data_IF_886304027620
#
_entry.id   IF_886304027620
#
_cell.length_a   1.000
_cell.length_b   1.000
_cell.length_c   1.000
_cell.angle_alpha   90.00
_cell.angle_beta   90.00
_cell.angle_gamma   90.00
#
_symmetry.space_group_name_H-M   'P 1'
#
loop_
_entity.id
_entity.type
_entity.pdbx_description
1 polymer ?
#
# COMPACT_ATOMS: atom_id res chain seq x y z
N UNK A 1 -19.86 2.06 -18.68
CA UNK A 1 -20.13 2.95 -18.20
C UNK A 1 -18.73 3.31 -17.84
N UNK A 2 -17.53 3.70 -17.40
CA UNK A 2 -16.67 4.20 -16.71
C UNK A 2 -16.88 3.97 -15.51
N UNK A 3 -15.34 3.12 -14.62
CA UNK A 3 -15.73 3.18 -13.80
C UNK A 3 -14.44 4.24 -12.76
N UNK A 4 -15.57 4.74 -11.84
CA UNK A 4 -14.86 5.66 -11.02
C UNK A 4 -14.20 5.20 -9.64
N UNK A 5 -13.02 5.81 -9.63
CA UNK A 5 -12.27 5.40 -8.66
C UNK A 5 -11.36 6.47 -8.17
N UNK A 6 -11.19 6.47 -7.13
CA UNK A 6 -10.15 7.36 -6.24
C UNK A 6 -9.15 6.51 -5.37
N UNK A 7 -7.95 7.37 -5.14
CA UNK A 7 -6.99 6.69 -4.35
C UNK A 7 -6.90 7.99 -3.05
N UNK A 8 -6.92 7.18 -1.78
CA UNK A 8 -6.32 7.78 -0.18
C UNK A 8 -5.52 6.83 0.59
N UNK A 9 -5.11 7.91 1.39
CA UNK A 9 -4.48 7.07 2.61
C UNK A 9 -5.49 6.19 3.30
N UNK A 10 -4.80 4.97 3.64
CA UNK A 10 -5.77 4.27 4.82
C UNK A 10 -5.33 4.38 5.82
N UNK A 11 -6.48 3.48 7.16
CA UNK A 11 -6.40 3.89 8.16
C UNK A 11 -6.30 2.85 9.08
N UNK A 12 -6.45 2.88 9.93
CA UNK A 12 -6.64 1.22 10.60
C UNK A 12 -8.54 0.68 10.75
N UNK A 13 -9.44 1.81 10.34
CA UNK A 13 -10.94 1.99 9.27
C UNK A 13 -10.70 0.84 8.75
N UNK A 14 -9.43 1.04 7.82
CA UNK A 14 -9.46 0.63 6.44
C UNK A 14 -9.11 -1.15 6.52
N UNK A 15 -8.64 -1.38 8.28
CA UNK A 15 -7.77 -2.91 8.19
C UNK A 15 -8.95 -4.23 8.25
N UNK A 16 -10.07 -4.53 7.92
CA UNK A 16 -11.14 -5.53 7.30
C UNK A 16 -10.93 -5.97 6.01
N UNK A 17 -11.40 -4.37 5.17
CA UNK A 17 -11.04 -4.17 3.70
C UNK A 17 -9.40 -4.58 3.48
N UNK A 18 -8.30 -4.43 3.86
CA UNK A 18 -7.28 -4.28 3.63
C UNK A 18 -6.88 -6.36 3.38
N UNK A 19 -7.20 -6.86 4.44
CA UNK A 19 -7.28 -8.11 5.00
C UNK A 19 -7.97 -8.96 4.07
N UNK A 20 -9.39 -8.95 3.92
CA UNK A 20 -10.04 -9.13 2.58
C UNK A 20 -9.17 -9.03 1.23
N UNK A 21 -9.18 -7.69 1.08
CA UNK A 21 -8.33 -7.47 -0.43
C UNK A 21 -6.93 -8.79 -0.60
N UNK A 22 -5.69 -8.42 0.59
CA UNK A 22 -4.63 -9.11 0.99
C UNK A 22 -4.80 -10.67 0.46
N UNK A 23 -5.79 -11.15 1.24
CA UNK A 23 -6.03 -12.93 1.44
C UNK A 23 -6.52 -13.25 -0.10
N UNK A 24 -6.92 -12.46 -0.98
CA UNK A 24 -7.73 -12.75 -1.66
C UNK A 24 -6.35 -12.73 -3.20
N UNK A 25 -5.72 -11.67 -2.66
CA UNK A 25 -4.93 -11.73 -3.58
C UNK A 25 -3.35 -12.26 -3.53
N UNK A 26 -3.07 -12.81 -2.49
CA UNK A 26 -1.39 -13.50 -2.48
C UNK A 26 -2.10 -15.07 -1.55
N UNK A 27 -1.18 -16.06 -1.99
CA UNK A 27 -0.99 -17.38 -1.33
C UNK A 27 -1.13 -17.09 0.69
N UNK A 28 -1.70 -18.04 1.23
CA UNK A 28 -1.82 -17.96 2.31
C UNK A 28 -0.59 -17.71 3.38
N UNK A 29 1.14 -18.36 2.53
CA UNK A 29 2.28 -18.62 3.49
C UNK A 29 3.05 -17.04 3.12
N UNK A 30 2.35 -15.97 1.93
CA UNK A 30 2.95 -14.88 1.72
C UNK A 30 2.22 -13.26 2.01
N UNK A 31 0.66 -13.93 2.02
CA UNK A 31 -0.37 -12.75 2.33
C UNK A 31 0.51 -12.27 4.18
N UNK A 32 0.35 -11.16 4.41
CA UNK A 32 0.22 -10.37 5.51
C UNK A 32 -0.82 -11.06 6.27
N UNK A 33 -0.47 -11.32 7.50
CA UNK A 33 -1.41 -11.18 8.73
C UNK A 33 -2.17 -10.49 9.08
N UNK A 34 -3.28 -9.73 9.48
CA UNK A 34 -4.52 -9.22 10.33
C UNK A 34 -3.10 -8.41 11.26
N UNK A 35 -2.48 -9.23 11.65
CA UNK A 35 -1.68 -8.26 12.65
C UNK A 35 -0.72 -7.57 12.25
N UNK A 36 0.22 -7.81 11.18
CA UNK A 36 0.95 -7.44 10.10
C UNK A 36 0.17 -5.83 9.35
N UNK A 37 -1.11 -6.20 9.13
CA UNK A 37 -1.45 -5.58 8.64
C UNK A 37 -2.29 -3.83 9.65
N UNK A 38 -2.82 -4.65 10.70
CA UNK A 38 -2.57 -3.53 11.67
C UNK A 38 -1.20 -2.59 12.12
N UNK A 39 -0.52 -3.25 12.24
CA UNK A 39 0.80 -2.66 12.54
C UNK A 39 1.22 -1.29 11.29
N UNK A 40 0.96 -1.80 10.05
CA UNK A 40 1.36 -0.44 9.67
C UNK A 40 0.45 0.54 9.13
N UNK A 41 -0.72 -0.42 9.28
CA UNK A 41 -2.12 1.04 9.36
C UNK A 41 -1.60 1.75 10.65
N UNK A 42 -1.05 1.89 11.57
CA UNK A 42 -1.52 2.32 12.80
C UNK A 42 -0.05 3.17 12.94
N UNK A 43 1.36 2.61 12.46
CA UNK A 43 2.44 2.66 12.94
C UNK A 43 2.87 4.23 11.49
N UNK A 44 2.70 3.72 10.64
CA UNK A 44 2.85 4.28 9.12
C UNK A 44 2.09 4.59 8.44
N UNK A 45 0.58 5.16 8.87
CA UNK A 45 -0.40 5.41 7.71
C UNK A 45 -0.01 5.98 6.59
N UNK A 46 1.04 7.15 6.63
CA UNK A 46 1.18 7.94 5.32
C UNK A 46 2.23 7.45 4.65
N UNK A 47 2.50 5.89 4.89
CA UNK A 47 3.14 4.89 3.44
C UNK A 47 1.69 3.99 3.19
N UNK A 48 0.87 4.11 3.69
CA UNK A 48 -0.40 2.92 3.27
C UNK A 48 -1.62 3.61 2.20
N UNK A 49 -1.75 3.16 1.11
CA UNK A 49 -2.50 3.73 0.34
C UNK A 49 -3.86 2.58 -0.21
N UNK A 50 -4.44 3.06 -0.51
CA UNK A 50 -5.81 1.87 -1.13
C UNK A 50 -6.26 2.88 -2.29
N UNK A 51 -6.40 1.95 -3.60
CA UNK A 51 -7.57 2.27 -4.81
C UNK A 51 -8.89 1.94 -4.61
N UNK A 52 -9.77 2.61 -4.02
CA UNK A 52 -11.42 2.58 -3.94
C UNK A 52 -11.82 2.62 -5.07
N UNK A 53 -13.59 1.89 -5.15
CA UNK A 53 -14.41 2.01 -6.64
C UNK A 53 -15.53 2.71 -5.72
N UNK A 54 -15.77 3.88 -6.37
CA UNK A 54 -17.00 4.37 -5.76
C UNK A 54 -18.10 3.77 -6.23
N UNK A 55 -19.61 3.80 -5.22
CA UNK A 55 -20.57 3.13 -5.51
C UNK A 55 -21.26 4.02 -6.40
N UNK A 56 -21.47 4.14 -7.60
CA UNK A 56 -22.42 4.62 -8.88
C UNK A 56 -23.87 4.07 -7.74
N UNK A 57 -24.24 5.61 -7.28
CA UNK A 57 -25.98 5.51 -6.20
C UNK A 57 -26.54 5.11 -7.61
N UNK A 58 -26.83 4.03 -8.29
CA UNK A 58 -28.10 3.93 -8.88
C UNK A 58 -29.34 4.16 -7.78
N UNK A 59 -29.53 5.27 -8.36
CA UNK A 59 -30.60 6.37 -7.47
C UNK A 59 -32.23 5.40 -8.51
N UNK A 60 -32.84 4.83 -7.55
CA UNK A 60 -34.28 4.68 -7.96
C UNK A 60 -35.20 5.80 -8.72
N UNK A 61 -35.29 5.77 -9.59
CA UNK A 61 -36.08 6.24 -10.33
C UNK A 61 -37.38 6.07 -9.74
N UNK A 62 -38.19 6.67 -8.51
CA UNK A 62 -39.20 7.26 -8.91
C UNK A 62 -39.94 7.30 -7.54
N UNK A 63 -39.61 8.86 -7.24
CA UNK A 63 -40.69 9.28 -6.09
C UNK A 63 -40.64 11.03 -6.43
N UNK A 64 -41.26 11.64 -6.10
CA UNK A 64 -41.86 13.21 -7.01
C UNK A 64 -41.34 14.05 -5.83
N UNK A 65 -40.64 15.15 -6.53
CA UNK A 65 -40.79 16.35 -5.99
C UNK A 65 -40.93 16.71 -4.47
N UNK A 66 -40.00 17.21 -4.24
CA UNK A 66 -39.86 18.17 -2.68
C UNK A 66 -38.09 19.02 -2.91
N UNK A 67 -38.92 20.29 -2.80
CA UNK A 67 -37.25 21.35 -3.27
C UNK A 67 -37.19 20.88 -2.20
N UNK A 68 -35.56 20.88 -1.48
CA UNK A 68 -34.86 21.17 -0.29
C UNK A 68 -33.56 21.54 -0.79
N UNK A 69 -33.50 22.89 -0.31
CA UNK A 69 -32.14 23.77 -0.45
C UNK A 69 -31.16 22.89 -0.21
N UNK A 70 -29.78 23.30 -1.16
CA UNK A 70 -28.21 23.23 -1.35
C UNK A 70 -27.61 23.57 -0.49
N UNK A 71 -27.24 22.62 0.17
CA UNK A 71 -25.75 22.89 1.16
C UNK A 71 -25.18 21.45 0.86
N UNK A 72 -24.33 21.44 -0.05
CA UNK A 72 -24.30 20.08 0.08
C UNK A 72 -22.72 19.55 0.24
N UNK A 73 -22.75 18.81 1.14
CA UNK A 73 -21.56 18.72 2.02
C UNK A 73 -20.50 17.39 1.27
N UNK A 74 -19.54 18.09 0.64
CA UNK A 74 -18.41 16.97 -0.34
C UNK A 74 -18.23 16.07 0.10
N UNK A 75 -18.75 15.50 1.49
CA UNK A 75 -18.25 14.32 2.08
C UNK A 75 -18.70 13.02 2.21
N UNK A 76 -20.58 13.33 1.41
CA UNK A 76 -21.12 11.94 1.20
C UNK A 76 -20.88 11.06 0.35
N UNK A 77 -19.88 11.45 -0.53
CA UNK A 77 -20.25 10.23 -1.73
C UNK A 77 -18.85 9.04 -1.50
N UNK A 78 -17.85 9.03 -0.29
CA UNK A 78 -16.88 8.76 -0.27
C UNK A 78 -17.85 7.15 0.90
N UNK A 79 -18.66 7.07 1.59
CA UNK A 79 -18.63 6.19 2.85
C UNK A 79 -19.17 5.04 2.24
N UNK A 80 -19.42 4.68 1.51
CA UNK A 80 -19.64 3.48 0.49
C UNK A 80 -18.88 2.96 -0.82
N UNK A 81 -17.31 3.88 -0.57
CA UNK A 81 -16.52 3.09 -1.49
C UNK A 81 -16.30 2.03 -1.16
N UNK A 82 -15.52 1.07 -2.10
CA UNK A 82 -15.17 -0.30 -1.73
C UNK A 82 -13.68 -0.23 -2.22
N UNK A 83 -12.72 -0.70 -1.16
CA UNK A 83 -11.75 -1.38 -1.50
C UNK A 83 -11.02 -2.11 -2.66
N UNK A 84 -10.42 -2.12 -3.69
CA UNK A 84 -10.28 -2.47 -4.68
C UNK A 84 -8.66 -3.13 -4.96
N UNK A 85 -7.62 -2.12 -4.25
CA UNK A 85 -6.60 -2.48 -4.22
C UNK A 85 -5.54 -2.03 -3.04
N UNK A 86 -4.88 -1.85 -2.70
CA UNK A 86 -3.73 -1.20 -1.34
C UNK A 86 -2.15 -1.64 -1.66
N UNK A 87 -1.60 -0.51 -1.52
CA UNK A 87 0.17 -0.54 -1.16
C UNK A 87 0.29 -0.52 0.54
N UNK A 88 0.88 -1.39 0.82
CA UNK A 88 1.30 -1.21 2.20
C UNK A 88 2.79 -1.15 2.23
N UNK A 89 3.42 -0.53 3.19
CA UNK A 89 4.90 -0.28 3.58
C UNK A 89 5.48 0.13 4.88
N UNK A 90 6.57 -0.21 5.05
CA UNK A 90 7.25 0.71 6.25
C UNK A 90 8.81 1.20 5.87
N UNK A 91 9.00 2.23 6.69
CA UNK A 91 10.52 2.84 6.09
C UNK A 91 11.37 1.59 6.78
N UNK A 92 12.60 1.45 5.88
CA UNK A 92 13.75 0.68 6.39
C UNK A 92 15.53 1.75 6.12
N UNK A 93 16.38 1.26 7.41
CA UNK A 93 17.53 1.57 6.93
C UNK A 93 18.34 0.71 5.74
N UNK A 94 17.44 -0.60 5.46
CA UNK A 94 18.66 -1.18 4.08
C UNK A 94 17.96 -0.35 3.01
N UNK A 95 18.88 -0.71 1.97
CA UNK A 95 18.76 -0.74 0.65
C UNK A 95 17.82 -1.29 -0.10
N UNK A 96 17.45 -2.27 0.29
CA UNK A 96 16.41 -3.10 -0.04
C UNK A 96 15.55 -4.39 1.22
N UNK A 97 14.40 -4.36 1.27
CA UNK A 97 13.55 -5.38 1.77
C UNK A 97 14.16 -6.32 1.93
N UNK A 98 14.27 -6.46 3.76
CA UNK A 98 14.56 -7.63 4.34
C UNK A 98 13.35 -8.90 5.45
N UNK A 99 13.83 -9.59 5.53
CA UNK A 99 13.08 -10.13 6.47
C UNK A 99 12.84 -9.69 7.64
N UNK A 100 13.62 -8.50 8.18
CA UNK A 100 13.22 -7.59 9.43
C UNK A 100 12.45 -7.04 9.25
N UNK A 101 12.48 -6.33 8.19
CA UNK A 101 11.39 -5.52 7.58
C UNK A 101 10.13 -5.80 7.75
N UNK A 102 9.91 -6.63 7.27
CA UNK A 102 8.36 -7.33 7.36
C UNK A 102 8.11 -8.03 8.96
N UNK A 103 9.13 -8.13 9.34
CA UNK A 103 8.62 -8.78 11.15
C UNK A 103 7.84 -7.94 11.88
N UNK A 104 7.06 -8.52 12.62
CA UNK A 104 6.90 -7.11 14.14
C UNK A 104 7.46 -7.23 15.01
N UNK A 105 7.77 -5.72 15.51
CA UNK A 105 8.25 -5.77 16.85
C UNK A 105 7.63 -6.41 18.58
N UNK A 106 8.04 -6.97 19.15
CA UNK A 106 7.76 -7.23 20.26
C UNK A 106 6.80 -6.25 21.16
N UNK A 107 5.79 -6.93 21.40
CA UNK A 107 5.08 -5.71 21.85
C UNK A 107 4.73 -4.31 21.44
N UNK A 108 4.78 -4.55 20.10
CA UNK A 108 4.63 -3.40 19.68
C UNK A 108 3.47 -2.35 19.82
N UNK A 109 1.80 -2.64 20.26
CA UNK A 109 1.30 -2.00 21.05
C UNK A 109 1.13 -1.06 21.98
N UNK A 110 2.23 -1.89 22.61
CA UNK A 110 2.39 -0.91 24.21
C UNK A 110 3.24 -0.08 23.96
N UNK A 111 4.43 -0.39 22.79
CA UNK A 111 5.94 0.87 22.69
C UNK A 111 5.58 1.89 21.99
N UNK A 112 3.91 2.06 21.56
CA UNK A 112 4.21 3.00 19.83
C UNK A 112 5.04 3.80 20.17
N UNK A 113 4.94 4.74 21.13
CA UNK A 113 5.77 6.14 21.28
C UNK A 113 7.20 6.27 21.61
N UNK A 114 7.66 4.82 21.76
CA UNK A 114 9.14 4.61 22.36
C UNK A 114 9.87 4.61 21.07
N UNK A 115 11.16 4.89 20.88
CA UNK A 115 12.21 4.86 19.67
C UNK A 115 12.45 3.56 20.19
N UNK A 116 12.16 2.93 19.13
CA UNK A 116 13.02 1.30 18.65
C UNK A 116 14.17 1.20 18.84
N UNK A 117 15.03 1.41 19.33
CA UNK A 117 16.15 1.69 19.51
C UNK A 117 17.23 0.12 19.23
N UNK A 118 16.51 -0.94 19.98
CA UNK A 118 17.16 -2.09 19.74
C UNK A 118 16.78 -3.15 18.39
N UNK A 119 15.89 -3.21 17.85
CA UNK A 119 15.55 -4.03 16.91
C UNK A 119 14.84 -3.23 16.15
N UNK A 120 16.22 -3.79 14.49
CA UNK A 120 16.06 -3.27 13.40
C UNK A 120 14.77 -3.96 12.95
N UNK A 121 13.92 -3.83 13.43
CA UNK A 121 12.00 -4.64 13.17
C UNK A 121 11.76 -3.97 12.84
N UNK A 122 10.45 -4.11 12.00
CA UNK A 122 9.10 -3.77 11.22
C UNK A 122 9.87 -1.96 11.28
N UNK A 123 8.83 -1.35 11.19
CA UNK A 123 9.02 0.70 10.61
C UNK A 123 10.20 0.70 11.62
N UNK A 124 10.83 1.42 10.68
CA UNK A 124 12.15 2.17 11.00
C UNK A 124 12.24 3.69 10.69
N UNK A 125 11.68 4.60 11.34
CA UNK A 125 11.49 5.78 11.09
C UNK A 125 12.35 7.09 10.20
N UNK A 126 13.53 6.80 11.11
CA UNK A 126 14.80 7.50 9.79
C UNK A 126 15.22 7.16 8.65
N UNK A 127 14.80 5.92 8.21
CA UNK A 127 15.07 4.89 6.66
C UNK A 127 14.55 6.06 5.89
N UNK A 128 15.57 5.85 5.26
CA UNK A 128 15.25 6.98 3.72
C UNK A 128 14.71 5.18 2.45
N UNK A 129 14.85 4.50 2.61
CA UNK A 129 14.00 3.31 2.25
C UNK A 129 12.49 2.89 2.49
N UNK A 130 11.65 2.75 1.69
CA UNK A 130 10.33 2.99 1.76
C UNK A 130 10.64 1.09 1.02
N UNK A 131 10.33 0.26 2.43
CA UNK A 131 10.07 -1.26 2.50
C UNK A 131 8.70 -1.41 1.79
N UNK A 132 8.29 -2.04 0.64
CA UNK A 132 7.34 -2.07 0.10
C UNK A 132 6.82 -3.42 0.13
N UNK A 133 5.42 -3.84 0.95
CA UNK A 133 5.29 -5.28 1.76
C UNK A 133 4.15 -5.96 0.61
N UNK A 134 3.53 -5.12 -0.05
CA UNK A 134 2.25 -5.45 -0.67
C UNK A 134 1.80 -4.41 -1.49
N UNK A 135 1.57 -4.92 -2.54
CA UNK A 135 0.64 -4.52 -3.66
C UNK A 135 -0.43 -5.13 -4.10
N UNK A 136 -1.57 -5.41 -3.89
CA UNK A 136 -2.34 -6.35 -3.80
C UNK A 136 -3.24 -5.82 -4.37
N UNK A 137 -4.25 -6.50 -5.43
CA UNK A 137 -5.30 -6.04 -6.15
C UNK A 137 -6.56 -7.38 -5.92
N UNK A 138 -7.76 -6.82 -5.41
CA UNK A 138 -8.57 -7.76 -5.54
C UNK A 138 -8.71 -8.93 -6.96
N UNK A 139 -8.64 -10.41 -6.93
CA UNK A 139 -9.01 -11.05 -8.57
C UNK A 139 -9.66 -10.65 -9.37
N UNK A 140 -11.08 -10.44 -8.92
CA UNK A 140 -12.34 -9.33 -9.87
C UNK A 140 -11.86 -8.20 -10.54
N UNK A 141 -10.89 -7.61 -10.13
CA UNK A 141 -9.64 -6.03 -10.88
C UNK A 141 -8.70 -6.23 -11.45
N UNK A 142 -8.04 -7.79 -11.43
CA UNK A 142 -7.04 -7.67 -12.05
C UNK A 142 -6.91 -7.76 -13.21
N UNK A 143 -5.69 -7.27 -14.08
CA UNK A 143 -5.51 -7.22 -15.43
C UNK A 143 -5.94 -6.30 -16.11
N UNK A 144 -6.80 -5.24 -15.29
CA UNK A 144 -7.31 -4.27 -15.68
C UNK A 144 -7.03 -2.63 -15.43
N UNK A 145 -4.94 -2.73 -15.23
CA UNK A 145 -4.08 -1.63 -15.23
C UNK A 145 -4.77 -1.35 -14.05
N UNK A 146 -5.31 -1.54 -12.97
CA UNK A 146 -5.53 -0.86 -11.87
C UNK A 146 -4.11 -0.68 -11.06
N UNK A 147 -3.39 -2.13 -11.03
CA UNK A 147 -1.94 -2.02 -9.79
C UNK A 147 -1.08 -1.16 -10.58
N UNK A 148 -1.21 -0.82 -12.14
CA UNK A 148 0.24 0.22 -12.28
C UNK A 148 -0.45 1.28 -12.04
N UNK A 149 -1.76 1.58 -12.58
CA UNK A 149 -1.79 3.30 -11.26
C UNK A 149 -1.65 3.51 -10.20
N UNK A 150 -2.20 2.69 -9.31
CA UNK A 150 -2.36 2.85 -8.06
C UNK A 150 -0.82 2.95 -7.94
N UNK A 151 0.54 2.24 -8.49
CA UNK A 151 1.61 1.98 -7.87
C UNK A 151 2.42 3.75 -8.55
N UNK A 152 2.03 3.63 -9.26
CA UNK A 152 2.46 5.43 -10.32
C UNK A 152 2.01 6.32 -9.76
N UNK A 153 0.64 6.04 -9.20
CA UNK A 153 -0.03 7.27 -8.07
C UNK A 153 1.01 7.60 -6.34
N UNK A 154 1.54 5.96 -6.31
CA UNK A 154 1.97 5.78 -4.99
C UNK A 154 3.54 6.27 -5.31
N UNK A 155 4.64 6.44 -6.22
CA UNK A 155 5.25 6.65 -6.45
C UNK A 155 5.49 8.39 -6.66
N UNK A 156 4.51 8.84 -7.56
CA UNK A 156 4.21 10.40 -7.11
C UNK A 156 4.50 10.54 -5.80
N UNK A 157 3.34 10.00 -4.89
CA UNK A 157 3.07 10.59 -3.22
C UNK A 157 4.50 10.21 -2.61
N UNK A 158 5.05 9.18 -2.91
CA UNK A 158 6.55 9.19 -2.44
C UNK A 158 7.72 10.20 -2.59
N UNK A 159 7.32 10.69 -4.07
CA UNK A 159 8.00 11.63 -4.31
C UNK A 159 8.16 13.12 -3.85
N UNK A 160 6.76 13.31 -2.95
CA UNK A 160 6.31 14.62 -2.57
C UNK A 160 6.95 14.49 -0.88
N UNK A 161 7.41 13.29 -0.33
CA UNK A 161 7.68 12.88 1.08
C UNK A 161 9.35 13.55 1.12
N UNK A 162 9.61 13.77 2.19
CA UNK A 162 10.83 14.43 2.84
C UNK A 162 11.80 13.11 3.61
N UNK A 163 12.60 13.15 3.10
CA UNK A 163 14.14 12.13 3.46
C UNK A 163 13.63 10.52 3.09
N UNK A 164 12.44 10.48 2.12
CA UNK A 164 12.04 9.39 0.80
C UNK A 164 13.79 8.81 0.08
N UNK A 165 14.39 8.34 -0.28
CA UNK A 165 15.79 7.93 -1.10
C UNK A 165 15.01 6.98 -2.31
N UNK A 166 14.06 6.16 -2.05
CA UNK A 166 14.07 4.82 -2.29
C UNK A 166 12.77 4.25 -2.57
N UNK A 167 11.75 3.25 -3.26
CA UNK A 167 11.13 2.72 -2.81
C UNK A 167 11.84 0.95 -3.42
N UNK A 168 12.18 0.29 -2.34
CA UNK A 168 12.31 -1.46 -2.54
C UNK A 168 11.15 -2.25 -2.30
N UNK A 169 11.01 -3.00 -3.32
CA UNK A 169 10.20 -4.20 -3.19
C UNK A 169 10.71 -5.48 -3.59
N UNK A 170 10.55 -6.77 -3.39
CA UNK A 170 10.54 -8.17 -3.10
C UNK A 170 9.48 -8.35 -4.37
N UNK A 171 9.90 -8.98 -5.55
CA UNK A 171 9.16 -9.80 -6.54
C UNK A 171 9.88 -10.57 -7.07
N UNK A 172 8.59 -11.60 -7.66
CA UNK A 172 8.61 -12.86 -8.68
C UNK A 172 9.38 -12.43 -9.61
N UNK A 173 10.24 -13.35 -10.30
CA UNK A 173 10.99 -13.30 -11.46
C UNK A 173 9.75 -12.97 -12.71
N UNK A 174 8.67 -13.27 -12.87
CA UNK A 174 7.32 -13.09 -13.86
C UNK A 174 6.91 -11.84 -13.71
N UNK A 175 7.20 -11.14 -12.60
CA UNK A 175 6.49 -9.91 -12.42
C UNK A 175 8.10 -8.86 -13.31
N UNK A 176 9.24 -9.25 -13.31
CA UNK A 176 10.61 -7.91 -13.01
C UNK A 176 10.10 -6.92 -14.12
N UNK A 177 9.47 -7.38 -15.79
CA UNK A 177 9.44 -6.57 -16.52
C UNK A 177 7.93 -5.71 -16.26
N UNK A 178 7.30 -6.16 -15.29
CA UNK A 178 6.12 -5.23 -15.00
C UNK A 178 6.80 -4.11 -14.09
N UNK A 179 7.12 -4.33 -12.99
CA UNK A 179 7.90 -3.25 -12.59
C UNK A 179 9.41 -2.31 -12.71
N UNK A 180 10.09 -2.83 -14.07
CA UNK A 180 10.50 -2.22 -15.16
C UNK A 180 10.13 -1.25 -16.08
N UNK A 181 8.59 -1.52 -16.09
CA UNK A 181 7.71 -0.53 -16.63
C UNK A 181 7.46 0.82 -15.87
N UNK A 182 7.60 0.60 -14.34
CA UNK A 182 7.27 1.31 -13.33
C UNK A 182 8.15 2.43 -13.33
N UNK A 183 9.82 1.94 -13.91
CA UNK A 183 11.04 2.26 -13.70
C UNK A 183 11.47 2.00 -12.39
N UNK A 184 11.37 0.59 -11.45
CA UNK A 184 12.00 -0.05 -10.98
C UNK A 184 13.18 -0.61 -11.88
N UNK A 185 14.40 -0.66 -10.96
CA UNK A 185 15.73 -1.41 -11.67
C UNK A 185 15.88 -2.90 -10.80
N UNK A 186 16.00 -3.84 -11.63
CA UNK A 186 16.41 -5.38 -10.84
C UNK A 186 17.71 -5.19 -10.55
N UNK A 187 17.87 -5.65 -9.09
CA UNK A 187 18.93 -5.98 -8.54
C UNK A 187 19.82 -7.09 -8.60
N UNK A 188 18.78 -8.23 -8.33
CA UNK A 188 19.20 -9.43 -9.03
C UNK A 188 18.57 -10.38 -7.64
N UNK A 189 18.84 -11.18 -7.17
CA UNK A 189 18.29 -12.53 -6.44
C UNK A 189 18.52 -12.10 -4.65
N UNK A 190 16.99 -11.95 -4.21
CA UNK A 190 16.83 -11.31 -2.82
C UNK A 190 17.79 -12.36 -1.93
N UNK A 191 18.13 -11.71 -1.10
CA UNK A 191 18.47 -12.99 0.31
C UNK A 191 17.47 -12.96 1.38
N UNK A 192 16.15 -12.64 0.89
CA UNK A 192 14.94 -12.97 1.78
C UNK A 192 14.38 -14.19 1.44
N UNK A 193 14.19 -14.67 2.77
CA UNK A 193 13.36 -16.02 2.49
C UNK A 193 11.69 -16.09 3.11
N UNK A 194 11.30 -15.10 2.86
CA UNK A 194 9.55 -14.25 3.19
C UNK A 194 8.93 -15.82 1.82
N UNK A 195 7.84 -16.46 3.04
CA UNK A 195 6.85 -17.10 1.91
C UNK A 195 7.77 -18.93 1.68
N UNK A 196 9.18 -18.83 1.63
CA UNK A 196 9.92 -19.57 1.13
C UNK A 196 10.22 -19.42 -0.69
N UNK A 197 9.78 -18.65 -0.89
CA UNK A 197 10.03 -18.05 -2.33
C UNK A 197 11.31 -17.32 -2.85
N UNK A 198 11.65 -17.90 -3.88
CA UNK A 198 13.01 -17.29 -4.59
C UNK A 198 12.74 -15.84 -5.04
N UNK A 199 12.56 -14.78 -4.72
CA UNK A 199 12.28 -13.52 -4.67
C UNK A 199 13.59 -12.59 -5.09
N UNK A 200 13.21 -11.53 -6.08
CA UNK A 200 13.84 -10.56 -6.31
C UNK A 200 13.97 -9.03 -5.92
N UNK A 201 15.09 -8.68 -5.78
CA UNK A 201 15.20 -7.32 -5.16
C UNK A 201 15.06 -6.32 -6.16
N UNK A 202 14.21 -5.39 -6.09
CA UNK A 202 13.70 -4.52 -7.32
C UNK A 202 13.95 -2.70 -6.26
N UNK A 203 14.47 -2.05 -6.79
CA UNK A 203 14.61 -0.76 -6.23
C UNK A 203 13.89 0.71 -7.38
N UNK A 204 13.50 1.35 -7.29
CA UNK A 204 12.71 2.96 -7.81
C UNK A 204 13.79 3.85 -6.79
N UNK A 205 14.67 4.36 -7.60
CA UNK A 205 15.36 5.53 -7.08
C UNK A 205 14.81 6.77 -6.99
N UNK A 206 14.47 7.84 -5.96
CA UNK A 206 13.75 8.88 -6.02
C UNK A 206 14.50 9.52 -6.15
N UNK A 207 14.76 10.76 -7.24
CA UNK A 207 15.39 12.05 -7.45
C UNK A 207 15.33 12.86 -6.64
N UNK A 208 15.92 13.15 -5.44
CA UNK A 208 15.65 14.30 -4.59
C UNK A 208 16.36 15.34 -5.81
N UNK A 209 15.12 16.42 -5.82
CA UNK A 209 15.79 17.71 -6.68
C UNK A 209 16.42 18.21 -5.76
N UNK A 210 17.56 18.28 -6.70
CA UNK A 210 18.73 19.34 -6.18
C UNK A 210 17.94 20.93 -5.65
N UNK A 211 17.45 20.95 -4.88
CA UNK A 211 17.26 22.96 -4.77
C UNK A 211 18.98 23.61 -5.27
#
# INVERSE_FOLDING_TARGET
MAMSVHIRRLSIADLESCLAVESAAFPPAEAASREKIEYRLVTCPELCYGLFLDSTSIAPSDAADVPQSATASTNASHQNARLIAHVLSTRSLSAVVTDQDMQLPANWRNNRDKPQDSAKVGQQPNGGTVALHSLAVSPSHQKLGLGKYLMSRYIEKMREMQAVERISILTYENLVSYYEELGFQLLGASASNHGGVAWKDMVYTIDTKSD
#
